data_IF_955672343023
#
_entry.id   IF_955672343023
#
_cell.length_a   1.000
_cell.length_b   1.000
_cell.length_c   1.000
_cell.angle_alpha   90.00
_cell.angle_beta   90.00
_cell.angle_gamma   90.00
#
_symmetry.space_group_name_H-M   'P 1'
#
loop_
_entity.id
_entity.type
_entity.pdbx_description
1 polymer ?
#
# COMPACT_ATOMS: atom_id res chain seq x y z
N UNK A 1 2.90 13.48 -2.01
CA UNK A 1 2.33 11.96 -3.06
C UNK A 1 2.03 11.20 -2.11
N UNK A 2 0.94 9.74 -3.20
CA UNK A 2 0.99 8.70 -2.58
C UNK A 2 1.58 7.51 -2.04
N UNK A 3 1.93 6.49 -1.06
CA UNK A 3 3.14 5.71 -0.66
C UNK A 3 2.55 4.55 -0.64
N UNK A 4 2.38 3.26 -1.23
CA UNK A 4 2.25 1.86 -0.65
C UNK A 4 3.61 1.24 0.06
N UNK A 5 3.61 0.96 0.98
CA UNK A 5 4.96 -0.04 1.19
C UNK A 5 4.27 -1.68 0.97
N UNK A 6 5.23 -2.78 1.05
CA UNK A 6 5.08 -3.77 1.06
C UNK A 6 6.50 -4.60 1.08
N UNK A 7 6.05 -6.05 1.82
CA UNK A 7 7.57 -6.80 1.58
C UNK A 7 7.40 -8.54 1.51
N UNK A 8 6.74 -8.41 0.10
CA UNK A 8 6.19 -9.43 -0.11
C UNK A 8 7.40 -11.12 -0.35
N UNK A 9 7.69 -12.20 0.08
CA UNK A 9 8.26 -13.18 -0.66
C UNK A 9 8.98 -13.15 -1.73
N UNK A 10 8.34 -12.94 -2.63
CA UNK A 10 9.24 -12.75 -4.42
C UNK A 10 8.83 -11.23 -4.70
N UNK A 11 9.47 -11.16 -5.65
CA UNK A 11 10.08 -9.83 -6.70
C UNK A 11 9.01 -9.88 -7.64
N UNK A 12 7.70 -9.09 -6.68
CA UNK A 12 6.51 -8.85 -7.95
C UNK A 12 5.94 -7.40 -8.01
N UNK A 13 7.39 -6.53 -7.62
CA UNK A 13 7.08 -5.31 -7.79
C UNK A 13 7.07 -4.61 -9.27
N UNK A 14 7.14 -5.44 -10.33
CA UNK A 14 6.76 -5.07 -12.00
C UNK A 14 5.55 -5.14 -12.49
N UNK A 15 5.25 -6.24 -11.81
CA UNK A 15 3.71 -6.70 -12.66
C UNK A 15 2.30 -6.19 -11.52
N UNK A 16 2.99 -5.61 -10.50
CA UNK A 16 1.80 -5.03 -9.94
C UNK A 16 1.96 -3.58 -9.60
N UNK A 17 3.29 -3.02 -10.35
CA UNK A 17 3.26 -1.47 -10.52
C UNK A 17 2.64 -1.27 -12.12
N UNK A 18 2.88 -2.25 -12.70
CA UNK A 18 1.75 -2.27 -14.29
C UNK A 18 0.50 -2.54 -14.34
N UNK A 19 0.14 -3.14 -13.12
CA UNK A 19 -1.20 -3.43 -12.98
C UNK A 19 -2.28 -1.87 -12.45
N UNK A 20 -1.51 -1.40 -11.08
CA UNK A 20 -1.71 -0.02 -10.65
C UNK A 20 -1.47 0.88 -11.36
N UNK A 21 -0.74 1.28 -12.47
CA UNK A 21 -0.69 2.15 -13.36
C UNK A 21 -1.75 2.33 -13.98
N UNK A 22 -2.64 1.42 -14.50
CA UNK A 22 -3.81 1.43 -15.31
C UNK A 22 -4.35 1.57 -14.90
N UNK A 23 -4.75 1.51 -13.22
CA UNK A 23 -6.32 1.65 -12.73
C UNK A 23 -5.71 3.14 -11.94
N UNK A 24 -5.13 3.37 -11.58
CA UNK A 24 -4.59 4.53 -10.61
C UNK A 24 -4.14 5.70 -11.77
N UNK A 25 -4.12 5.79 -12.61
CA UNK A 25 -3.91 6.73 -13.86
C UNK A 25 -3.54 8.39 -13.27
N UNK A 26 -4.70 8.83 -12.95
CA UNK A 26 -4.62 10.02 -12.35
C UNK A 26 -4.14 10.86 -10.99
N UNK A 27 -3.43 9.83 -9.83
CA UNK A 27 -2.67 10.38 -9.23
C UNK A 27 -1.20 9.72 -8.84
N UNK A 28 -0.52 10.78 -8.78
CA UNK A 28 1.11 10.44 -8.21
C UNK A 28 0.82 9.11 -7.30
N UNK A 29 2.38 8.37 -8.13
CA UNK A 29 2.11 7.16 -6.41
C UNK A 29 3.65 6.73 -6.31
N UNK A 30 3.93 5.93 -5.22
CA UNK A 30 4.99 4.83 -5.05
C UNK A 30 4.20 3.59 -4.94
N UNK A 31 5.18 2.26 -4.97
CA UNK A 31 4.89 1.59 -4.64
C UNK A 31 6.40 0.68 -4.39
N UNK A 32 6.73 0.52 -2.88
CA UNK A 32 8.18 0.66 -2.37
C UNK A 32 8.10 -0.89 -1.92
N UNK A 33 9.05 -1.62 -2.18
CA UNK A 33 9.10 -3.31 -1.37
C UNK A 33 10.39 -3.06 -0.55
N UNK A 34 9.79 -3.00 0.75
CA UNK A 34 10.53 -3.08 1.84
C UNK A 34 11.97 -4.15 1.91
N UNK A 35 11.40 -5.58 1.56
CA UNK A 35 12.53 -6.25 1.58
C UNK A 35 13.94 -6.19 0.47
N UNK A 36 13.58 -6.21 -0.69
CA UNK A 36 14.76 -5.57 -1.74
C UNK A 36 14.97 -3.77 -1.90
N UNK A 37 14.31 -3.25 -0.86
CA UNK A 37 14.72 -1.70 -1.55
C UNK A 37 14.21 -1.17 -2.13
N UNK A 38 13.85 -1.45 -3.15
CA UNK A 38 13.43 -1.53 -4.58
C UNK A 38 11.62 -0.79 -4.84
N UNK A 39 11.41 0.35 -5.24
CA UNK A 39 10.55 0.98 -5.48
C UNK A 39 9.53 1.47 -7.00
N UNK A 40 8.78 1.38 -7.00
CA UNK A 40 8.46 1.81 -8.44
C UNK A 40 7.50 3.15 -8.61
N UNK A 41 7.61 3.78 -9.17
CA UNK A 41 7.29 5.01 -9.19
C UNK A 41 6.01 5.75 -10.68
N UNK A 42 5.39 5.99 -10.38
CA UNK A 42 4.17 6.42 -11.47
C UNK A 42 3.80 8.08 -11.24
N UNK A 43 4.36 8.53 -12.33
CA UNK A 43 4.50 10.06 -12.30
C UNK A 43 3.18 10.58 -13.09
N UNK A 44 2.22 9.69 -13.42
CA UNK A 44 0.85 10.31 -14.10
C UNK A 44 1.22 10.29 -15.77
N UNK A 45 2.15 9.64 -16.03
CA UNK A 45 2.19 9.08 -17.69
C UNK A 45 3.21 8.34 -17.70
N UNK A 46 4.78 7.99 -17.23
CA UNK A 46 5.55 6.88 -16.89
C UNK A 46 5.44 5.91 -15.91
N UNK A 47 5.74 4.67 -16.10
CA UNK A 47 5.80 4.24 -15.07
C UNK A 47 7.59 3.73 -15.06
N UNK A 48 8.50 4.20 -14.04
CA UNK A 48 9.59 4.10 -13.27
C UNK A 48 10.07 3.15 -12.58
N UNK A 49 11.25 2.34 -12.49
CA UNK A 49 11.71 1.49 -11.25
C UNK A 49 13.13 2.09 -10.89
N UNK A 50 13.22 1.80 -9.20
CA UNK A 50 14.32 2.21 -8.85
C UNK A 50 14.66 1.94 -7.16
N UNK A 51 15.59 2.61 -6.68
CA UNK A 51 15.63 2.42 -5.46
C UNK A 51 14.73 4.52 -4.39
N UNK A 52 14.02 3.46 -3.34
CA UNK A 52 13.47 4.97 -2.65
C UNK A 52 14.53 6.60 -2.43
N UNK A 53 15.69 6.35 -2.47
CA UNK A 53 16.56 7.05 -2.37
C UNK A 53 16.73 7.84 -3.69
N UNK A 54 16.79 7.13 -4.79
CA UNK A 54 16.76 7.64 -5.92
C UNK A 54 15.96 8.42 -6.82
N UNK A 55 14.83 8.10 -6.22
CA UNK A 55 13.59 9.02 -6.51
C UNK A 55 13.19 10.04 -5.91
N UNK A 56 14.43 10.37 -4.28
CA UNK A 56 14.14 11.37 -3.28
C UNK A 56 12.91 10.84 -2.53
N UNK A 57 13.09 10.39 -1.24
CA UNK A 57 11.76 9.88 -0.57
C UNK A 57 10.85 10.80 -0.51
N UNK A 58 9.68 10.64 -1.08
CA UNK A 58 8.55 11.39 -1.91
C UNK A 58 7.47 11.70 -0.01
N UNK A 59 7.66 13.45 -0.10
CA UNK A 59 6.74 13.87 0.95
C UNK A 59 5.40 13.47 0.86
N UNK A 60 5.14 12.21 1.68
CA UNK A 60 3.60 11.93 1.73
C UNK A 60 2.57 13.43 1.54
N UNK A 61 1.63 13.28 0.58
CA UNK A 61 0.67 14.17 0.88
C UNK A 61 -0.36 14.73 1.65
N UNK A 62 -0.24 16.26 1.67
CA UNK A 62 -0.99 15.96 3.10
C UNK A 62 -2.27 15.58 3.56
N UNK A 63 -3.03 15.05 2.45
CA UNK A 63 -4.62 14.40 2.05
C UNK A 63 -4.30 13.04 2.67
N UNK A 64 -2.92 12.68 2.78
CA UNK A 64 -2.77 11.01 2.56
C UNK A 64 -3.40 10.43 4.22
N UNK A 65 -2.75 11.46 5.40
CA UNK A 65 -3.16 11.37 6.34
C UNK A 65 -4.95 11.34 6.83
N UNK A 66 -5.07 12.25 5.93
CA UNK A 66 -6.89 12.40 5.91
C UNK A 66 -7.57 11.22 5.20
N UNK A 67 -6.91 10.65 4.08
CA UNK A 67 -7.59 9.33 3.72
C UNK A 67 -7.75 8.28 4.65
N UNK A 68 -6.53 7.71 5.07
CA UNK A 68 -5.83 6.77 6.03
C UNK A 68 -6.90 6.92 7.61
N UNK A 69 -6.96 8.12 7.50
CA UNK A 69 -7.78 8.16 8.88
C UNK A 69 -9.54 7.78 8.47
N UNK A 70 -10.01 8.34 7.49
CA UNK A 70 -11.25 7.89 6.51
C UNK A 70 -11.56 6.74 6.83
N UNK A 71 -10.36 5.91 5.94
CA UNK A 71 -10.43 4.37 5.62
C UNK A 71 -11.01 3.62 7.09
N UNK A 72 -10.07 4.03 8.00
CA UNK A 72 -9.79 3.46 9.65
C UNK A 72 -10.88 3.21 9.94
N UNK A 73 -11.91 4.84 9.84
CA UNK A 73 -13.45 5.21 10.32
C UNK A 73 -14.41 4.43 9.79
N UNK A 74 -14.29 4.39 8.51
CA UNK A 74 -15.22 3.39 7.58
C UNK A 74 -15.30 2.41 8.13
N UNK A 75 -13.79 1.22 7.98
CA UNK A 75 -13.31 0.01 8.29
C UNK A 75 -14.28 -0.99 9.55
N UNK A 76 -13.98 0.51 10.81
CA UNK A 76 -14.03 -0.07 12.37
C UNK A 76 -15.73 0.31 12.31
N UNK A 77 -16.54 1.14 11.66
CA UNK A 77 -17.82 1.41 11.26
C UNK A 77 -18.82 -0.08 11.06
N UNK A 78 -18.08 0.21 9.48
CA UNK A 78 -18.74 -1.34 8.77
C UNK A 78 -18.47 -2.48 8.94
N UNK A 79 -17.70 -2.89 10.22
CA UNK A 79 -17.43 -3.84 10.44
C UNK A 79 -18.56 -4.85 11.55
N UNK A 80 -18.74 -5.99 11.13
CA UNK A 80 -19.95 -6.60 11.79
C UNK A 80 -19.05 -6.99 13.41
N UNK A 81 -18.99 -7.13 14.41
CA UNK A 81 -17.83 -7.90 15.05
C UNK A 81 -18.50 -9.18 15.17
N UNK A 82 -19.62 -9.85 14.99
CA UNK A 82 -20.18 -10.71 15.27
C UNK A 82 -19.11 -12.16 14.12
N UNK A 83 -19.12 -10.66 12.79
CA UNK A 83 -18.73 -11.76 11.88
C UNK A 83 -16.89 -11.94 11.98
N UNK A 84 -16.64 -10.95 13.21
CA UNK A 84 -14.95 -11.62 13.18
C UNK A 84 -14.44 -12.85 13.01
N UNK A 85 -13.86 -13.31 11.88
CA UNK A 85 -13.16 -14.50 11.88
C UNK A 85 -11.47 -14.65 11.42
N UNK A 86 -11.02 -14.46 12.13
CA UNK A 86 -9.49 -14.20 12.49
C UNK A 86 -8.20 -15.35 11.79
N UNK A 87 -8.88 -16.64 11.46
CA UNK A 87 -8.52 -17.65 10.42
C UNK A 87 -8.76 -17.81 9.53
N UNK A 88 -9.95 -17.36 9.04
CA UNK A 88 -10.21 -16.75 7.74
C UNK A 88 -9.43 -15.69 6.61
N UNK A 89 -9.60 -14.77 7.84
CA UNK A 89 -8.26 -13.38 7.46
C UNK A 89 -7.20 -14.10 7.05
N UNK A 90 -6.34 -15.14 8.16
CA UNK A 90 -5.17 -14.96 8.23
C UNK A 90 -4.93 -16.04 7.20
N UNK A 91 -5.77 -17.09 6.20
CA UNK A 91 -6.07 -17.44 5.26
C UNK A 91 -5.96 -17.10 3.84
N UNK A 92 -6.85 -15.74 3.78
CA UNK A 92 -6.84 -15.10 2.73
C UNK A 92 -5.33 -14.09 2.74
N UNK A 93 -4.49 -13.74 3.56
CA UNK A 93 -3.41 -12.80 3.68
C UNK A 93 -2.61 -13.63 4.76
N UNK A 94 -1.66 -13.89 4.68
CA UNK A 94 -0.49 -13.92 6.28
C UNK A 94 -0.66 -12.99 6.77
N UNK A 95 -0.31 -13.22 8.05
CA UNK A 95 -0.22 -11.93 9.44
C UNK A 95 1.09 -11.36 9.37
N UNK A 96 1.82 -11.68 8.67
CA UNK A 96 3.40 -11.03 8.52
C UNK A 96 3.27 -9.86 7.14
N UNK A 97 2.27 -9.85 7.14
CA UNK A 97 1.78 -8.76 5.80
C UNK A 97 1.07 -7.75 6.54
N UNK A 98 0.09 -7.63 7.59
CA UNK A 98 -0.51 -7.06 8.34
C UNK A 98 0.20 -5.87 8.74
N UNK A 99 1.40 -5.93 9.17
CA UNK A 99 2.39 -4.10 9.43
C UNK A 99 2.08 -3.24 8.55
N UNK A 100 1.65 -3.48 7.23
CA UNK A 100 1.43 -2.76 6.51
C UNK A 100 -0.07 -2.19 6.27
N UNK A 101 -1.17 -3.02 6.42
CA UNK A 101 -2.43 -2.34 6.73
C UNK A 101 -3.00 -1.12 7.37
N UNK A 102 -3.33 -0.27 6.53
CA UNK A 102 -4.42 1.00 7.45
C UNK A 102 -4.53 0.62 8.20
N UNK A 103 -5.92 0.09 8.19
CA UNK A 103 -6.58 -0.60 9.13
C UNK A 103 -6.09 -1.55 10.56
N UNK A 104 -5.12 -1.74 10.19
CA UNK A 104 -4.45 -2.21 11.17
C UNK A 104 -3.27 -1.75 11.98
N UNK A 105 -3.21 -0.28 11.62
CA UNK A 105 -1.82 0.28 12.48
C UNK A 105 -2.50 1.04 13.80
N UNK A 106 -3.77 0.55 14.34
CA UNK A 106 -4.20 1.43 15.43
C UNK A 106 -4.82 0.39 16.49
N UNK A 107 -4.41 -0.87 16.25
CA UNK A 107 -4.44 -1.75 17.51
C UNK A 107 -3.39 -2.04 18.05
#
# INVERSE_FOLDING_TARGET
TWLARMEPDHNVIQPIARHFSRRLRAQEWFIYDARRHSAAHWDGHALSFGTLEQFRRPELSPKEQTVQQLWQTFFKTIAIPERKNPRLQQSNMPAKYWKYLTEKQRE
#
